data_IF_456079613203
#
_entry.id   IF_456079613203
#
_cell.length_a   1.000
_cell.length_b   1.000
_cell.length_c   1.000
_cell.angle_alpha   90.00
_cell.angle_beta   90.00
_cell.angle_gamma   90.00
#
_symmetry.space_group_name_H-M   'P 1'
#
loop_
_entity.id
_entity.type
_entity.pdbx_description
1 polymer ?
#
# COMPACT_ATOMS: atom_id res chain seq x y z
N UNK A 1 -39.68 -18.41 -28.47
CA UNK A 1 -39.41 -17.30 -27.44
C UNK A 1 -38.04 -16.95 -26.88
N UNK A 2 -36.88 -16.91 -27.27
CA UNK A 2 -35.84 -17.21 -26.44
C UNK A 2 -34.73 -16.21 -27.03
N UNK A 3 -34.91 -15.55 -28.16
CA UNK A 3 -33.80 -14.14 -28.83
C UNK A 3 -34.08 -12.86 -27.69
N UNK A 4 -34.77 -13.08 -26.59
CA UNK A 4 -34.70 -11.92 -25.71
C UNK A 4 -34.08 -11.74 -24.91
N UNK A 5 -33.82 -13.20 -23.88
CA UNK A 5 -33.44 -13.27 -22.68
C UNK A 5 -31.99 -13.32 -22.32
N UNK A 6 -30.72 -13.79 -23.63
CA UNK A 6 -29.47 -13.54 -23.97
C UNK A 6 -29.13 -12.10 -23.89
N UNK A 7 -29.58 -11.21 -24.54
CA UNK A 7 -29.45 -9.91 -24.85
C UNK A 7 -29.36 -8.93 -23.41
N UNK A 8 -30.15 -9.70 -22.35
CA UNK A 8 -30.17 -8.65 -20.89
C UNK A 8 -29.02 -9.17 -20.50
N UNK A 9 -28.51 -10.34 -20.56
CA UNK A 9 -27.13 -10.89 -19.30
C UNK A 9 -25.41 -9.69 -20.10
N UNK A 10 -25.99 -9.60 -21.79
CA UNK A 10 -24.39 -9.34 -21.95
C UNK A 10 -24.91 -7.09 -21.88
N UNK A 11 -25.66 -6.92 -21.35
CA UNK A 11 -26.24 -5.41 -20.85
C UNK A 11 -25.35 -5.35 -19.33
N UNK A 12 -25.89 -6.23 -18.84
CA UNK A 12 -25.75 -6.17 -17.13
C UNK A 12 -23.91 -6.11 -16.71
N UNK A 13 -22.98 -6.72 -17.68
CA UNK A 13 -21.55 -6.15 -17.36
C UNK A 13 -21.45 -4.59 -17.90
N UNK A 14 -22.02 -3.49 -17.86
CA UNK A 14 -21.63 -2.51 -18.19
C UNK A 14 -22.12 -1.10 -17.18
N UNK A 15 -22.98 -1.34 -16.66
CA UNK A 15 -23.84 -0.57 -15.66
C UNK A 15 -23.98 -0.37 -14.80
N UNK A 16 -22.56 -0.73 -13.44
CA UNK A 16 -22.39 -0.44 -12.20
C UNK A 16 -21.83 1.54 -11.81
N UNK A 17 -22.14 2.21 -12.59
CA UNK A 17 -21.85 3.71 -12.15
C UNK A 17 -22.75 4.07 -11.85
N UNK A 18 -22.72 3.79 -10.14
CA UNK A 18 -23.78 4.70 -8.93
C UNK A 18 -22.42 5.72 -8.39
N UNK A 19 -22.70 6.94 -8.66
CA UNK A 19 -21.63 7.60 -8.38
C UNK A 19 -22.34 8.00 -6.79
N UNK A 20 -21.34 8.21 -5.50
CA UNK A 20 -21.41 8.64 -4.32
C UNK A 20 -20.51 9.14 -4.20
N UNK A 21 -20.47 10.86 -5.02
CA UNK A 21 -19.52 11.99 -4.41
C UNK A 21 -19.90 12.23 -3.26
N UNK A 22 -19.03 11.59 -1.89
CA UNK A 22 -18.91 12.63 -0.82
C UNK A 22 -17.73 12.87 -1.16
N UNK A 23 -17.17 14.50 -1.71
CA UNK A 23 -16.30 15.19 -1.57
C UNK A 23 -16.35 15.75 -0.29
N UNK A 24 -15.09 14.83 0.33
CA UNK A 24 -14.60 15.92 1.68
C UNK A 24 -13.51 16.63 1.33
N UNK A 25 -13.55 17.89 1.11
CA UNK A 25 -12.40 18.46 0.40
C UNK A 25 -11.46 18.66 1.53
N UNK A 26 -10.58 18.12 1.14
CA UNK A 26 -9.29 18.30 2.13
C UNK A 26 -8.02 18.25 1.39
N UNK A 27 -7.50 20.10 1.37
CA UNK A 27 -6.24 20.94 0.94
C UNK A 27 -5.13 19.80 0.18
N UNK A 28 -4.43 20.40 -0.84
CA UNK A 28 -3.54 19.06 -1.05
C UNK A 28 -2.11 19.82 -0.99
N UNK A 29 -1.63 19.12 -0.34
CA UNK A 29 -0.06 19.73 0.14
C UNK A 29 0.81 19.02 -0.82
N UNK A 30 1.44 19.04 -2.12
CA UNK A 30 2.74 18.41 -2.84
C UNK A 30 3.93 18.01 -2.46
N UNK A 31 4.18 16.86 -1.99
CA UNK A 31 5.42 16.82 -1.44
C UNK A 31 6.99 17.35 -2.42
N UNK A 32 7.28 18.13 -1.75
CA UNK A 32 8.78 19.02 -2.48
C UNK A 32 10.20 18.10 -2.54
N UNK A 33 10.32 18.03 -3.46
CA UNK A 33 11.84 17.27 -4.47
C UNK A 33 12.87 17.47 -3.07
N UNK A 34 12.34 17.36 -1.48
CA UNK A 34 13.80 18.33 -0.97
C UNK A 34 14.57 17.10 -0.14
N UNK A 35 13.42 15.56 0.50
CA UNK A 35 13.86 14.39 1.58
C UNK A 35 14.25 13.34 0.68
N UNK A 36 15.80 13.94 -0.23
CA UNK A 36 16.84 12.41 -0.90
C UNK A 36 17.79 12.44 0.47
N UNK A 37 17.28 11.38 1.26
CA UNK A 37 18.66 10.55 2.11
C UNK A 37 20.12 10.31 1.82
N UNK A 38 20.91 11.06 2.39
CA UNK A 38 22.31 10.84 2.06
C UNK A 38 22.63 9.30 1.89
N UNK A 39 23.40 9.38 0.58
CA UNK A 39 23.43 7.12 0.25
C UNK A 39 24.65 6.86 1.45
N UNK A 40 23.94 5.59 2.13
CA UNK A 40 23.85 4.74 2.95
C UNK A 40 25.73 4.77 2.73
N UNK A 41 26.46 5.80 4.11
CA UNK A 41 28.21 6.03 4.21
C UNK A 41 28.37 4.40 4.04
N UNK A 42 29.31 3.93 3.51
CA UNK A 42 29.81 2.50 3.44
C UNK A 42 30.12 2.18 4.99
N UNK A 43 29.38 1.56 5.88
CA UNK A 43 29.96 1.08 6.82
C UNK A 43 31.23 0.24 7.28
N UNK A 44 31.98 -0.14 8.09
CA UNK A 44 33.15 -0.63 8.13
C UNK A 44 32.44 -2.26 8.06
N UNK A 45 33.66 -2.96 7.25
CA UNK A 45 33.31 -4.49 6.74
C UNK A 45 32.50 -5.50 7.39
N UNK A 46 31.37 -6.38 7.47
CA UNK A 46 30.80 -6.89 8.00
C UNK A 46 31.22 -7.76 9.02
N UNK A 47 31.20 -7.43 10.41
CA UNK A 47 32.06 -8.61 11.48
C UNK A 47 31.35 -9.90 11.81
N UNK A 48 32.11 -10.86 11.58
CA UNK A 48 31.50 -12.27 11.72
C UNK A 48 30.80 -12.04 13.17
N UNK A 49 29.73 -12.85 12.86
CA UNK A 49 28.81 -13.25 14.39
C UNK A 49 29.69 -13.93 15.57
N UNK A 50 30.96 -14.37 15.04
CA UNK A 50 31.69 -15.43 15.84
C UNK A 50 32.71 -14.45 16.87
N UNK A 51 32.93 -13.19 16.13
CA UNK A 51 33.79 -11.86 16.81
C UNK A 51 32.65 -11.18 17.36
N UNK A 52 31.71 -11.25 17.62
CA UNK A 52 30.36 -10.25 18.29
C UNK A 52 30.71 -11.07 20.08
N UNK A 53 31.72 -10.40 20.91
CA UNK A 53 31.20 -10.59 22.16
C UNK A 53 30.03 -10.43 22.62
N UNK A 54 29.33 -11.35 23.79
CA UNK A 54 27.78 -10.99 24.85
C UNK A 54 28.12 -10.16 25.46
N UNK A 55 29.82 -9.92 26.08
CA UNK A 55 29.55 -8.87 26.74
C UNK A 55 29.26 -7.70 26.37
N UNK A 56 27.72 -7.23 27.60
CA UNK A 56 27.17 -6.05 26.93
C UNK A 56 28.17 -4.47 27.60
N UNK A 57 29.59 -4.72 28.54
CA UNK A 57 30.38 -3.77 28.60
C UNK A 57 31.35 -3.54 27.45
N UNK A 58 32.00 -2.75 26.85
CA UNK A 58 32.04 -2.37 25.86
C UNK A 58 33.53 -2.90 25.99
N UNK A 59 33.95 -3.26 24.89
CA UNK A 59 35.91 -4.09 24.47
C UNK A 59 36.58 -2.66 25.26
N UNK A 60 37.31 -2.20 26.06
CA UNK A 60 38.08 -1.38 26.28
C UNK A 60 36.81 -0.12 27.02
N UNK A 61 37.85 1.17 27.56
CA UNK A 61 37.48 1.83 28.29
C UNK A 61 37.20 3.24 27.47
N UNK A 62 37.28 2.96 26.89
CA UNK A 62 37.21 3.75 25.25
C UNK A 62 35.18 3.81 24.29
N UNK A 63 34.65 4.64 25.42
CA UNK A 63 33.55 4.69 24.23
C UNK A 63 33.25 4.78 22.76
N UNK A 64 32.66 4.41 22.03
CA UNK A 64 32.71 4.91 20.68
C UNK A 64 32.44 6.10 20.69
N UNK A 65 32.81 6.88 19.75
CA UNK A 65 32.54 8.58 19.73
C UNK A 65 30.43 8.59 19.29
N UNK A 66 30.62 9.07 20.39
CA UNK A 66 28.86 9.45 20.17
C UNK A 66 28.61 10.29 18.99
N UNK A 67 28.05 9.53 17.87
CA UNK A 67 27.78 10.12 16.75
C UNK A 67 26.21 11.01 16.59
N UNK A 68 25.35 10.95 17.58
CA UNK A 68 23.98 11.68 17.88
C UNK A 68 24.41 12.75 18.47
N UNK A 69 25.38 12.82 18.81
CA UNK A 69 25.59 14.39 19.56
C UNK A 69 25.66 15.59 18.58
N UNK A 70 26.12 15.38 17.09
CA UNK A 70 26.11 16.68 16.34
C UNK A 70 24.54 16.73 16.01
N UNK A 71 23.36 15.72 15.90
CA UNK A 71 21.73 15.99 16.09
C UNK A 71 21.34 16.65 17.17
N UNK A 72 21.61 16.17 18.32
CA UNK A 72 20.79 16.00 19.88
C UNK A 72 21.75 17.44 20.44
N UNK A 73 23.30 17.38 20.26
CA UNK A 73 23.63 18.76 21.08
C UNK A 73 23.06 19.97 21.40
N UNK A 74 21.99 20.74 20.87
CA UNK A 74 21.14 21.40 20.62
C UNK A 74 20.13 21.23 21.47
N UNK A 75 19.79 19.67 22.10
CA UNK A 75 18.55 19.39 23.22
C UNK A 75 19.67 18.62 24.26
N UNK A 76 19.62 19.95 25.19
CA UNK A 76 20.01 19.44 26.95
C UNK A 76 18.85 18.75 27.36
N UNK A 77 19.34 17.15 27.14
CA UNK A 77 18.43 16.26 28.01
C UNK A 77 18.85 16.28 29.38
N UNK A 78 17.99 16.91 30.06
CA UNK A 78 17.97 16.76 31.78
C UNK A 78 18.64 15.76 31.90
N UNK A 79 19.38 15.56 33.26
CA UNK A 79 20.47 14.59 33.92
C UNK A 79 19.32 13.55 34.10
N UNK A 80 18.84 12.23 33.35
CA UNK A 80 18.28 11.57 34.04
C UNK A 80 16.86 10.96 33.00
N UNK A 81 16.88 12.03 31.88
CA UNK A 81 15.99 11.89 30.77
C UNK A 81 16.90 11.08 29.04
N UNK A 82 16.83 10.02 28.71
CA UNK A 82 17.48 9.36 27.43
C UNK A 82 16.00 9.55 26.57
N UNK A 83 16.79 10.73 25.32
CA UNK A 83 15.88 10.75 24.41
C UNK A 83 16.36 9.42 23.56
N UNK A 84 15.38 8.74 23.83
CA UNK A 84 15.09 7.82 22.62
C UNK A 84 14.87 8.11 20.97
N UNK A 85 15.84 8.72 20.03
CA UNK A 85 15.04 8.89 18.73
C UNK A 85 15.02 7.83 17.88
N UNK A 86 13.70 8.07 18.13
CA UNK A 86 12.61 7.06 17.07
C UNK A 86 12.94 7.22 15.95
N UNK A 87 13.85 6.23 14.96
CA UNK A 87 14.31 5.91 14.33
C UNK A 87 13.34 5.11 13.21
N UNK A 88 11.95 5.30 12.89
CA UNK A 88 11.43 4.00 12.49
C UNK A 88 11.48 4.37 11.17
N UNK A 89 11.67 3.91 10.34
CA UNK A 89 11.04 4.12 9.14
C UNK A 89 10.18 2.53 8.62
N UNK A 90 9.38 2.45 7.83
CA UNK A 90 8.59 1.75 7.54
C UNK A 90 9.18 0.96 6.77
N UNK A 91 9.59 -0.72 6.53
CA UNK A 91 9.71 -1.37 6.02
C UNK A 91 9.30 -1.40 4.60
N UNK A 92 10.26 -1.63 3.81
CA UNK A 92 9.87 -1.62 1.93
C UNK A 92 9.79 -3.22 2.11
N UNK A 93 9.13 -3.86 2.23
CA UNK A 93 8.43 -4.94 2.00
C UNK A 93 7.70 -5.19 0.21
N UNK A 94 7.85 -6.36 -0.53
CA UNK A 94 7.93 -6.16 -2.15
C UNK A 94 7.06 -7.73 -1.50
N UNK A 95 5.79 -7.36 -2.54
CA UNK A 95 4.53 -8.54 -2.61
C UNK A 95 3.82 -7.97 -4.25
N UNK A 96 3.53 -9.28 -4.16
CA UNK A 96 2.45 -9.51 -5.70
C UNK A 96 1.57 -8.36 -5.60
N UNK A 97 0.32 -7.75 -6.72
CA UNK A 97 -0.70 -7.20 -6.52
C UNK A 97 -2.04 -7.56 -5.92
N UNK A 98 -2.18 -7.27 -4.94
CA UNK A 98 -3.44 -7.22 -4.10
C UNK A 98 -4.74 -7.07 -4.63
N UNK A 99 -5.17 -7.93 -5.32
CA UNK A 99 -6.42 -7.84 -6.02
C UNK A 99 -7.59 -7.20 -5.56
N UNK A 100 -7.83 -8.24 -4.34
CA UNK A 100 -8.73 -7.93 -2.81
C UNK A 100 -8.98 -6.91 -2.03
N UNK A 101 -7.59 -6.33 -2.01
CA UNK A 101 -7.27 -5.31 -1.43
C UNK A 101 -8.17 -3.64 -1.71
N UNK A 102 -8.66 -3.62 -0.33
CA UNK A 102 -9.51 -1.93 -0.10
C UNK A 102 -8.47 -1.02 0.63
N UNK A 103 -7.57 -0.73 -1.13
CA UNK A 103 -7.16 0.26 -0.11
C UNK A 103 -7.36 1.29 0.47
N UNK A 104 -8.68 2.14 0.32
CA UNK A 104 -9.02 2.79 1.06
C UNK A 104 -9.30 2.99 2.74
N UNK A 105 -9.67 1.61 2.83
CA UNK A 105 -10.00 1.46 4.32
C UNK A 105 -8.52 0.30 5.08
N UNK A 106 -8.00 -0.23 4.15
CA UNK A 106 -6.74 -0.93 4.73
C UNK A 106 -5.51 0.40 4.74
N UNK A 107 -5.42 0.99 3.99
CA UNK A 107 -3.77 1.83 3.86
C UNK A 107 -4.12 3.35 4.45
N UNK A 108 -5.45 3.66 4.20
CA UNK A 108 -6.01 5.07 4.20
C UNK A 108 -6.46 5.02 5.66
N UNK A 109 -7.31 4.11 6.34
CA UNK A 109 -8.14 4.18 7.38
C UNK A 109 -9.21 5.14 6.64
N UNK A 110 -10.28 5.00 5.95
CA UNK A 110 -11.07 5.38 5.18
C UNK A 110 -12.12 4.76 5.50
N UNK A 111 -13.26 5.09 6.46
CA UNK A 111 -13.98 4.01 6.73
C UNK A 111 -15.62 4.73 5.77
N UNK A 112 -16.05 3.77 5.89
CA UNK A 112 -18.14 3.83 5.50
C UNK A 112 -18.77 4.30 7.02
N UNK A 113 -19.32 4.42 7.71
CA UNK A 113 -20.75 4.43 8.71
C UNK A 113 -20.36 3.25 9.02
N UNK A 114 -19.80 3.35 10.48
CA UNK A 114 -19.46 1.57 11.32
C UNK A 114 -20.74 0.38 10.77
N UNK A 115 -22.07 0.57 11.23
CA UNK A 115 -23.14 -0.03 10.98
C UNK A 115 -22.85 -0.44 9.58
N UNK A 116 -22.41 0.31 7.98
CA UNK A 116 -22.34 -0.37 7.13
C UNK A 116 -20.81 -1.19 6.29
N UNK A 117 -19.96 -0.44 6.99
CA UNK A 117 -18.80 -0.98 6.80
C UNK A 117 -18.31 -2.43 6.53
N UNK A 118 -18.98 -3.25 7.35
CA UNK A 118 -18.67 -4.95 6.63
C UNK A 118 -19.47 -5.28 5.44
N UNK A 119 -20.51 -4.64 4.94
CA UNK A 119 -21.57 -4.70 3.73
C UNK A 119 -20.77 -3.49 2.96
N UNK A 120 -20.11 -2.38 2.78
CA UNK A 120 -19.11 -2.36 1.86
C UNK A 120 -18.11 -3.08 1.53
N UNK A 121 -17.56 -3.42 2.65
CA UNK A 121 -16.20 -4.10 2.09
C UNK A 121 -16.66 -5.77 2.00
N UNK A 122 -17.67 -6.27 2.07
CA UNK A 122 -17.65 -7.49 1.47
C UNK A 122 -18.57 -7.12 0.07
N UNK A 123 -18.92 -6.48 -0.36
CA UNK A 123 -19.90 -6.22 -1.41
C UNK A 123 -18.41 -5.80 -2.29
N UNK A 124 -17.38 -4.99 -1.64
CA UNK A 124 -16.26 -4.79 -2.51
C UNK A 124 -15.59 -5.97 -2.69
N UNK A 125 -15.25 -7.12 -1.76
CA UNK A 125 -14.70 -8.58 -1.84
C UNK A 125 -15.44 -9.44 -2.83
N UNK A 126 -17.00 -9.18 -2.73
CA UNK A 126 -17.72 -10.26 -3.69
C UNK A 126 -17.62 -9.65 -5.36
N UNK A 127 -17.86 -8.12 -5.09
CA UNK A 127 -17.75 -7.54 -6.61
C UNK A 127 -16.43 -7.86 -7.50
N UNK A 128 -15.58 -8.29 -6.52
CA UNK A 128 -13.92 -8.13 -6.83
C UNK A 128 -13.61 -9.48 -7.66
N UNK A 129 -14.71 -10.24 -7.38
CA UNK A 129 -14.36 -11.89 -7.70
C UNK A 129 -14.77 -12.16 -9.27
N UNK A 130 -15.67 -11.40 -10.26
CA UNK A 130 -15.88 -11.12 -11.40
C UNK A 130 -15.00 -10.36 -12.26
N UNK A 131 -14.69 -9.03 -11.28
CA UNK A 131 -13.34 -8.16 -12.27
C UNK A 131 -12.10 -8.77 -12.10
N UNK A 132 -11.51 -10.04 -11.36
CA UNK A 132 -10.26 -10.53 -11.12
C UNK A 132 -9.43 -10.32 -12.29
N UNK A 133 -10.32 -11.03 -13.67
CA UNK A 133 -9.14 -11.16 -14.90
C UNK A 133 -9.26 -9.80 -15.63
N UNK A 134 -9.58 -8.64 -15.41
CA UNK A 134 -9.57 -7.50 -15.52
C UNK A 134 -8.27 -6.66 -15.25
N UNK A 135 -8.40 -6.43 -13.81
CA UNK A 135 -7.60 -6.60 -12.29
C UNK A 135 -5.89 -7.14 -12.65
N UNK A 136 -6.43 -8.20 -13.19
CA UNK A 136 -4.63 -8.53 -13.96
C UNK A 136 -4.16 -8.62 -14.97
N UNK A 137 -5.30 -8.48 -15.59
CA UNK A 137 -4.29 -7.56 -17.43
C UNK A 137 -3.99 -6.32 -16.91
N UNK A 138 -4.47 -5.56 -15.65
CA UNK A 138 -3.72 -4.08 -15.76
C UNK A 138 -2.62 -4.08 -14.69
N UNK A 139 -2.73 -5.07 -13.96
CA UNK A 139 -1.52 -4.95 -12.70
C UNK A 139 -0.99 -6.81 -13.14
N UNK A 140 -0.21 -6.96 -13.80
CA UNK A 140 0.04 -8.23 -13.40
C UNK A 140 0.43 -9.25 -12.20
N UNK A 141 0.13 -10.10 -12.26
CA UNK A 141 0.12 -11.12 -11.23
C UNK A 141 1.72 -11.41 -10.37
N UNK A 142 2.70 -10.76 -11.12
CA UNK A 142 4.16 -11.04 -10.86
C UNK A 142 4.66 -9.72 -11.09
N UNK A 143 3.76 -8.84 -11.28
CA UNK A 143 4.34 -7.25 -10.44
C UNK A 143 5.12 -7.16 -9.37
N UNK A 144 5.74 -6.81 -8.93
CA UNK A 144 6.44 -6.21 -7.23
C UNK A 144 5.81 -5.00 -7.05
N UNK A 145 5.01 -5.18 -5.90
CA UNK A 145 4.98 -3.76 -5.62
C UNK A 145 5.25 -3.49 -3.65
N UNK A 146 5.05 -1.88 -3.90
CA UNK A 146 5.42 -2.47 -2.22
C UNK A 146 4.13 -1.87 -0.99
N UNK A 147 4.42 -2.10 0.40
CA UNK A 147 3.81 -1.44 1.37
C UNK A 147 3.56 0.30 0.99
N UNK A 148 4.44 0.61 0.97
CA UNK A 148 4.85 2.05 1.08
C UNK A 148 3.72 2.90 0.74
N UNK A 149 2.56 2.24 -0.03
CA UNK A 149 1.31 3.01 -0.14
C UNK A 149 1.82 4.21 -1.07
N UNK A 150 1.13 5.25 -1.53
CA UNK A 150 1.21 6.40 -2.57
C UNK A 150 1.80 7.49 -2.18
N UNK A 151 2.10 7.27 -0.43
CA UNK A 151 2.20 8.68 0.40
C UNK A 151 3.38 8.16 1.46
N UNK A 152 4.16 9.40 1.84
CA UNK A 152 5.14 9.03 2.58
C UNK A 152 4.96 8.18 3.97
N UNK A 153 5.25 7.43 4.24
CA UNK A 153 4.78 7.18 6.16
C UNK A 153 5.37 8.40 7.04
N UNK A 154 4.15 8.62 7.96
CA UNK A 154 4.55 10.37 8.89
C UNK A 154 3.64 11.21 8.19
N UNK A 155 3.69 11.03 6.87
CA UNK A 155 2.51 12.19 6.25
C UNK A 155 1.62 12.25 6.25
N UNK A 156 0.41 13.27 6.49
CA UNK A 156 -1.19 13.11 7.24
C UNK A 156 -1.69 12.13 6.07
N UNK A 157 -2.65 11.36 6.46
CA UNK A 157 -3.56 10.92 5.69
C UNK A 157 -4.15 11.63 4.39
N UNK A 158 -4.08 10.84 3.42
CA UNK A 158 -4.89 11.73 2.71
C UNK A 158 -6.27 11.08 2.22
N UNK A 159 -7.02 12.09 2.20
CA UNK A 159 -8.08 11.93 1.61
C UNK A 159 -8.61 11.64 0.05
N UNK A 160 -8.61 10.36 -0.27
CA UNK A 160 -8.06 10.03 -1.67
C UNK A 160 -8.84 8.75 -2.00
N UNK A 161 -8.93 9.14 -3.61
CA UNK A 161 -10.42 8.42 -4.35
C UNK A 161 -10.09 7.35 -4.56
N UNK A 162 -10.33 5.58 -5.06
CA UNK A 162 -9.80 4.98 -6.04
C UNK A 162 -10.52 5.00 -7.43
N UNK A 163 -10.13 5.48 -8.51
CA UNK A 163 -10.65 5.22 -10.14
C UNK A 163 -9.78 3.96 -10.48
N UNK A 164 -10.99 3.09 -11.07
CA UNK A 164 -10.22 1.91 -11.85
C UNK A 164 -9.72 2.42 -13.40
N UNK A 165 -8.88 2.40 -13.79
CA UNK A 165 -8.75 2.83 -15.24
C UNK A 165 -9.36 2.70 -16.43
N UNK A 166 -9.94 3.31 -17.15
CA UNK A 166 -10.47 2.15 -18.04
C UNK A 166 -9.91 2.04 -19.48
N UNK A 167 -9.37 0.84 -19.90
CA UNK A 167 -8.58 0.14 -20.54
C UNK A 167 -9.45 -0.91 -21.28
N UNK A 168 -9.11 -0.72 -23.00
CA UNK A 168 -10.43 -1.67 -23.77
C UNK A 168 -9.66 -2.82 -23.81
N UNK A 169 -8.67 -2.91 -24.00
CA UNK A 169 -7.72 -4.41 -23.94
C UNK A 169 -8.25 -5.25 -22.36
N UNK A 170 -8.27 -4.69 -21.61
CA UNK A 170 -8.73 -5.43 -20.31
C UNK A 170 -9.64 -5.65 -20.40
N UNK A 171 -10.67 -4.70 -20.86
CA UNK A 171 -12.40 -5.54 -21.14
C UNK A 171 -12.18 -6.84 -21.86
N UNK A 172 -11.43 -6.81 -22.52
CA UNK A 172 -10.99 -7.64 -24.07
C UNK A 172 -10.92 -8.99 -23.34
N UNK A 173 -9.89 -9.05 -22.80
CA UNK A 173 -9.47 -10.09 -21.72
C UNK A 173 -10.45 -10.56 -20.80
N UNK A 174 -11.28 -9.75 -19.71
CA UNK A 174 -12.18 -9.97 -18.84
C UNK A 174 -13.56 -10.91 -20.03
N UNK A 175 -14.05 -9.98 -21.11
CA UNK A 175 -15.29 -10.72 -21.62
C UNK A 175 -14.56 -11.81 -22.22
N UNK A 176 -12.95 -12.43 -22.92
CA UNK A 176 -12.84 -13.80 -23.23
C UNK A 176 -12.75 -14.64 -22.04
N UNK A 177 -12.57 -14.24 -21.18
CA UNK A 177 -12.32 -15.33 -19.91
C UNK A 177 -13.60 -15.56 -19.30
N UNK A 178 -14.39 -14.84 -19.05
CA UNK A 178 -16.20 -14.94 -18.71
C UNK A 178 -16.71 -16.11 -20.00
N UNK A 179 -16.55 -15.47 -21.39
CA UNK A 179 -17.35 -16.54 -22.06
C UNK A 179 -16.38 -17.69 -22.56
N UNK A 180 -15.53 -17.54 -21.57
CA UNK A 180 -14.14 -19.19 -22.32
C UNK A 180 -15.02 -19.97 -21.14
N UNK A 181 -15.11 -19.58 -20.35
CA UNK A 181 -15.57 -20.32 -18.84
C UNK A 181 -16.97 -21.02 -19.12
N UNK A 182 -18.28 -20.00 -19.31
CA UNK A 182 -19.54 -20.17 -20.11
C UNK A 182 -19.15 -21.62 -21.08
N UNK A 183 -18.38 -21.89 -22.19
CA UNK A 183 -18.10 -22.90 -22.90
C UNK A 183 -17.35 -23.46 -22.26
N UNK A 184 -16.71 -23.66 -21.34
CA UNK A 184 -15.69 -24.58 -20.63
C UNK A 184 -16.63 -25.32 -19.50
N UNK A 185 -17.14 -24.91 -18.65
CA UNK A 185 -18.48 -25.29 -17.76
C UNK A 185 -19.71 -25.98 -18.49
N UNK A 186 -20.11 -27.01 -18.39
CA UNK A 186 -21.10 -28.17 -18.96
C UNK A 186 -22.56 -27.71 -18.58
#
# INVERSE_FOLDING_TARGET
MIGKLGTLIVSAVVAFSIGGTASVGCGQTSPSDQDASPPPQAGPMLRSLKDVDRRIQPPGEELPPDQSAEILGEWSAREGQVVIPYYWEAPEIWHNPLYFDDVLLERYGQTAPPRLQPYVSGAHFFLQFPILPYKATIDRPFDCKTNLGYYRPGSPAPCVGRRMPLQADAALVETGVWIALLFVLP
#
